data_IF_329064425235
#
_entry.id   IF_329064425235
#
_cell.length_a   1.000
_cell.length_b   1.000
_cell.length_c   1.000
_cell.angle_alpha   90.00
_cell.angle_beta   90.00
_cell.angle_gamma   90.00
#
_symmetry.space_group_name_H-M   'P 1'
#
loop_
_entity.id
_entity.type
_entity.pdbx_description
1 polymer ?
#
# COMPACT_ATOMS: atom_id res chain seq x y z
N UNK A 1 -44.77 -33.60 17.09
CA UNK A 1 -46.04 -32.42 16.73
C UNK A 1 -45.56 -31.88 15.87
N UNK A 2 -46.21 -31.29 15.49
CA UNK A 2 -46.54 -30.70 13.80
C UNK A 2 -46.62 -28.98 13.98
N UNK A 3 -46.43 -28.49 13.49
CA UNK A 3 -46.72 -26.93 12.89
C UNK A 3 -46.34 -25.46 13.76
N UNK A 4 -46.18 -24.38 13.72
CA UNK A 4 -46.81 -23.57 12.56
C UNK A 4 -45.99 -22.14 11.77
N UNK A 5 -45.58 -22.38 10.63
CA UNK A 5 -45.56 -20.90 9.89
C UNK A 5 -46.30 -20.17 10.28
N UNK A 6 -46.37 -19.09 10.26
CA UNK A 6 -47.44 -17.84 10.41
C UNK A 6 -46.92 -16.84 9.08
N UNK A 7 -47.92 -17.07 7.94
CA UNK A 7 -48.04 -16.41 7.12
C UNK A 7 -49.12 -15.77 7.36
N UNK A 8 -48.92 -14.05 7.18
CA UNK A 8 -50.34 -13.57 6.89
C UNK A 8 -50.19 -12.85 5.15
N UNK A 9 -51.23 -13.28 5.07
CA UNK A 9 -51.56 -12.27 3.33
C UNK A 9 -51.66 -10.89 2.82
N UNK A 10 -51.62 -10.37 2.17
CA UNK A 10 -52.28 -9.32 0.87
C UNK A 10 -53.73 -9.01 1.09
N UNK A 11 -54.21 -8.09 0.86
CA UNK A 11 -54.87 -7.37 -0.44
C UNK A 11 -55.92 -6.27 -0.28
N UNK A 12 -55.01 -5.42 -1.72
CA UNK A 12 -55.93 -4.50 -2.22
C UNK A 12 -56.25 -3.27 -1.64
N UNK A 13 -55.84 -1.98 -2.88
CA UNK A 13 -57.45 -0.81 -2.98
C UNK A 13 -56.43 0.08 -3.09
N UNK A 14 -56.19 0.85 -4.21
CA UNK A 14 -56.94 1.51 -5.32
C UNK A 14 -56.24 1.87 -6.60
N UNK A 15 -56.62 1.82 -8.04
CA UNK A 15 -55.73 2.51 -8.84
C UNK A 15 -56.79 3.39 -9.07
N UNK A 16 -56.50 5.05 -9.68
CA UNK A 16 -57.30 6.06 -10.10
C UNK A 16 -56.55 6.24 -11.65
N UNK A 17 -56.66 5.71 -12.68
CA UNK A 17 -56.20 6.49 -13.98
C UNK A 17 -56.86 8.02 -13.84
N UNK A 18 -56.29 8.84 -14.64
CA UNK A 18 -55.58 8.92 -16.04
C UNK A 18 -54.97 10.20 -16.66
N UNK A 19 -54.30 10.46 -17.16
CA UNK A 19 -53.97 12.12 -17.93
C UNK A 19 -53.97 11.56 -19.36
N UNK A 20 -54.68 12.58 -20.44
CA UNK A 20 -54.43 12.76 -21.60
C UNK A 20 -55.44 13.87 -22.10
N UNK A 21 -55.13 14.48 -23.42
CA UNK A 21 -54.37 15.13 -23.79
C UNK A 21 -54.56 16.69 -24.51
N UNK A 22 -53.51 17.22 -24.93
CA UNK A 22 -53.53 18.06 -26.47
C UNK A 22 -54.37 19.58 -25.80
N UNK A 23 -53.56 20.64 -26.62
CA UNK A 23 -52.41 21.32 -27.68
C UNK A 23 -52.38 22.51 -28.12
N UNK A 24 -51.27 23.42 -27.69
CA UNK A 24 -50.79 24.12 -28.92
C UNK A 24 -51.58 25.54 -28.49
N UNK A 25 -51.19 26.87 -28.98
CA UNK A 25 -50.18 27.44 -29.89
C UNK A 25 -49.72 28.56 -29.30
N UNK A 26 -48.09 28.88 -30.30
CA UNK A 26 -47.08 30.09 -30.04
C UNK A 26 -47.93 31.16 -30.23
N UNK A 27 -47.23 32.22 -29.82
CA UNK A 27 -46.69 33.20 -30.35
C UNK A 27 -45.86 34.47 -29.83
N UNK A 28 -44.49 34.48 -29.94
CA UNK A 28 -44.09 36.05 -30.33
C UNK A 28 -43.91 37.26 -29.86
N UNK A 29 -42.71 37.91 -29.51
CA UNK A 29 -42.41 39.24 -29.22
C UNK A 29 -42.09 39.77 -27.53
N UNK A 30 -41.13 39.93 -27.34
CA UNK A 30 -40.17 40.87 -26.11
C UNK A 30 -38.86 41.02 -26.30
N UNK A 31 -37.67 41.45 -27.40
CA UNK A 31 -36.73 42.08 -27.06
C UNK A 31 -36.59 42.32 -25.59
N UNK A 32 -35.84 42.03 -24.74
CA UNK A 32 -34.81 42.45 -23.84
C UNK A 32 -33.85 41.62 -23.04
N UNK A 33 -32.29 41.96 -23.25
CA UNK A 33 -31.03 41.13 -22.53
C UNK A 33 -30.79 39.72 -22.30
N UNK A 34 -29.71 40.18 -22.82
CA UNK A 34 -29.06 39.21 -23.05
C UNK A 34 -28.36 38.80 -21.47
N UNK A 35 -29.04 38.39 -20.14
CA UNK A 35 -28.33 38.30 -18.64
C UNK A 35 -28.05 36.99 -18.66
N UNK A 36 -26.60 37.06 -18.76
CA UNK A 36 -25.31 36.08 -18.55
C UNK A 36 -25.28 36.02 -16.83
N UNK A 37 -26.32 36.07 -15.82
CA UNK A 37 -26.74 36.34 -15.21
C UNK A 37 -27.36 35.36 -13.78
N UNK A 38 -27.51 33.63 -14.95
CA UNK A 38 -27.58 32.94 -13.66
C UNK A 38 -27.27 31.38 -14.11
N UNK A 39 -25.68 31.58 -13.96
CA UNK A 39 -25.29 30.12 -13.73
C UNK A 39 -24.26 30.08 -12.61
N UNK A 40 -24.34 30.77 -11.83
CA UNK A 40 -23.74 30.90 -10.52
C UNK A 40 -24.51 30.97 -9.36
N UNK A 41 -25.29 29.95 -9.49
CA UNK A 41 -25.72 29.32 -7.91
C UNK A 41 -26.41 27.86 -7.81
N UNK A 42 -25.08 27.31 -7.40
CA UNK A 42 -24.89 26.00 -6.69
C UNK A 42 -23.14 25.55 -6.79
N UNK A 43 -22.33 26.54 -6.52
CA UNK A 43 -21.41 25.99 -6.31
C UNK A 43 -21.64 25.82 -4.59
N UNK A 44 -22.13 24.99 -3.79
CA UNK A 44 -22.16 24.62 -2.56
C UNK A 44 -20.70 24.83 -2.15
N UNK A 45 -20.05 25.73 -1.33
CA UNK A 45 -18.47 25.44 -0.85
C UNK A 45 -17.95 23.49 -0.56
N UNK A 46 -17.61 23.38 -1.82
CA UNK A 46 -16.30 22.34 -1.60
C UNK A 46 -16.26 22.41 -0.22
N UNK A 47 -16.72 20.90 0.25
CA UNK A 47 -16.19 20.57 1.63
C UNK A 47 -14.97 21.09 1.96
N UNK A 48 -13.99 21.65 2.48
CA UNK A 48 -12.47 21.97 2.76
C UNK A 48 -12.27 20.82 2.40
N UNK A 49 -11.21 20.29 1.22
CA UNK A 49 -10.80 19.12 1.44
C UNK A 49 -9.11 19.59 1.86
N UNK A 50 -9.25 18.86 3.15
CA UNK A 50 -8.10 19.35 3.91
C UNK A 50 -6.92 17.97 3.45
N UNK A 51 -5.58 18.91 2.89
CA UNK A 51 -4.96 17.28 2.65
C UNK A 51 -4.51 16.69 3.73
N UNK A 52 -5.02 15.39 3.54
CA UNK A 52 -4.94 14.35 4.41
C UNK A 52 -3.11 14.03 4.56
N UNK A 53 -2.53 15.01 5.80
CA UNK A 53 -0.86 14.75 6.17
C UNK A 53 -0.36 13.76 6.75
N UNK A 54 0.18 12.46 6.46
CA UNK A 54 0.51 11.24 6.67
C UNK A 54 1.60 11.57 8.09
N UNK A 55 1.36 10.96 9.67
CA UNK A 55 1.67 10.85 10.43
C UNK A 55 2.75 9.68 10.46
N UNK A 56 3.68 9.51 11.40
CA UNK A 56 4.53 8.32 12.03
C UNK A 56 3.59 7.06 12.21
N UNK A 57 2.53 7.41 12.63
CA UNK A 57 1.25 6.58 12.90
C UNK A 57 1.24 5.79 11.64
N UNK A 58 0.98 6.69 10.79
CA UNK A 58 0.46 6.39 9.23
C UNK A 58 1.28 5.28 8.83
N UNK A 59 2.86 6.09 8.88
CA UNK A 59 3.81 5.19 8.33
C UNK A 59 4.28 3.86 9.01
N UNK A 60 3.71 3.56 10.35
CA UNK A 60 3.48 3.05 10.94
C UNK A 60 2.76 1.40 10.33
N UNK A 61 1.28 1.21 10.27
CA UNK A 61 0.19 1.48 10.39
C UNK A 61 0.65 0.76 8.58
N UNK A 62 0.90 1.48 7.53
CA UNK A 62 1.22 1.08 6.22
C UNK A 62 2.35 -0.27 6.63
N UNK A 63 3.42 0.13 6.99
CA UNK A 63 4.82 -0.59 7.38
C UNK A 63 4.24 -1.91 7.20
N UNK A 64 3.25 -2.50 8.48
CA UNK A 64 3.08 -3.35 9.40
C UNK A 64 1.84 -4.35 7.95
N UNK A 65 1.23 -3.75 7.52
CA UNK A 65 0.65 -3.81 6.06
C UNK A 65 1.44 -4.67 4.89
N UNK A 66 2.71 -3.86 4.44
CA UNK A 66 3.12 -4.15 3.76
C UNK A 66 4.19 -5.43 4.55
N UNK A 67 4.43 -5.44 5.31
CA UNK A 67 5.30 -6.67 6.03
C UNK A 67 4.80 -7.89 5.88
N UNK A 68 3.78 -7.85 6.23
CA UNK A 68 2.64 -9.01 6.21
C UNK A 68 2.48 -9.58 5.18
N UNK A 69 1.97 -8.73 4.05
CA UNK A 69 0.96 -9.03 3.16
C UNK A 69 1.92 -9.31 2.01
N UNK A 70 3.80 -8.54 2.30
CA UNK A 70 4.13 -9.16 0.67
C UNK A 70 5.64 -10.15 1.46
N UNK A 71 6.25 -10.36 0.35
CA UNK A 71 7.75 -10.70 0.54
C UNK A 71 8.23 -9.54 0.56
N UNK A 72 8.92 -9.29 1.78
CA UNK A 72 9.75 -8.33 2.40
C UNK A 72 10.63 -8.16 1.50
N UNK A 73 11.91 -9.25 0.55
CA UNK A 73 12.78 -9.42 -0.20
C UNK A 73 12.04 -8.60 -1.93
N UNK A 74 11.15 -7.96 -2.18
CA UNK A 74 10.41 -7.96 -3.27
C UNK A 74 9.92 -6.22 -3.11
N UNK A 75 10.95 -5.09 -3.32
CA UNK A 75 10.62 -3.86 -3.20
C UNK A 75 8.89 -3.50 -3.98
N UNK A 76 8.77 -4.10 -5.21
CA UNK A 76 7.63 -4.03 -5.87
C UNK A 76 6.45 -4.70 -5.51
N UNK A 77 6.68 -5.64 -4.81
CA UNK A 77 5.62 -6.49 -3.97
C UNK A 77 5.16 -5.88 -2.42
N UNK A 78 5.94 -5.06 -2.01
CA UNK A 78 5.68 -3.98 -1.05
C UNK A 78 5.12 -2.91 -1.35
N UNK A 79 5.65 -1.83 -2.57
CA UNK A 79 5.08 -0.86 -3.29
C UNK A 79 3.31 -1.04 -3.66
N UNK A 80 3.36 -2.21 -4.44
CA UNK A 80 1.86 -3.33 -4.58
C UNK A 80 0.77 -2.72 -3.55
N UNK A 81 1.25 -3.88 -2.53
CA UNK A 81 0.02 -4.02 -1.10
C UNK A 81 0.13 -2.28 -0.72
N UNK A 82 0.84 -1.45 -0.92
CA UNK A 82 0.85 -0.23 -0.48
C UNK A 82 -0.26 0.73 -1.65
N UNK A 83 0.05 0.65 -2.64
CA UNK A 83 -0.79 0.96 -3.50
C UNK A 83 -2.20 0.70 -3.56
N UNK A 84 -2.47 -0.93 -3.22
CA UNK A 84 -3.97 -1.11 -2.21
C UNK A 84 -4.18 -0.61 -1.25
N UNK A 85 -3.63 -0.35 -0.29
CA UNK A 85 -4.16 0.34 0.71
C UNK A 85 -4.17 1.92 0.55
N UNK A 86 -3.88 2.61 0.12
CA UNK A 86 -3.90 3.90 -0.21
C UNK A 86 -5.09 3.88 -1.80
N UNK A 87 -5.54 2.88 -3.01
CA UNK A 87 -6.52 3.16 -3.29
C UNK A 87 -7.76 2.97 -2.43
N UNK A 88 -7.67 1.63 -1.49
CA UNK A 88 -9.19 1.69 -0.23
C UNK A 88 -8.94 2.75 -0.01
N UNK A 89 -7.98 3.82 1.26
CA UNK A 89 -7.92 5.10 1.61
C UNK A 89 -9.34 6.07 0.50
N UNK A 90 -8.66 6.24 -0.47
CA UNK A 90 -9.13 6.92 -2.04
C UNK A 90 -10.57 6.34 -2.26
N UNK A 91 -10.77 5.05 -1.92
CA UNK A 91 -12.06 4.50 -2.19
C UNK A 91 -13.74 5.45 -1.28
N UNK A 92 -12.93 5.59 -0.05
CA UNK A 92 -13.65 5.92 1.56
C UNK A 92 -14.22 4.61 1.35
N UNK A 93 -14.13 3.69 0.88
CA UNK A 93 -15.30 2.36 1.80
C UNK A 93 -14.42 1.66 2.68
N UNK A 94 -13.46 1.81 2.77
CA UNK A 94 -12.57 0.95 3.99
C UNK A 94 -11.94 1.89 4.98
N UNK A 95 -12.55 2.91 5.32
CA UNK A 95 -11.66 3.79 6.06
C UNK A 95 -11.40 5.35 5.98
N UNK A 96 -11.05 6.26 6.73
CA UNK A 96 -10.67 7.49 6.40
C UNK A 96 -9.45 7.78 7.08
N UNK A 97 -8.73 7.20 7.15
CA UNK A 97 -7.25 7.33 7.90
C UNK A 97 -6.57 5.42 7.26
N UNK A 98 -5.24 5.50 7.13
CA UNK A 98 -4.39 4.56 6.83
C UNK A 98 -4.31 3.41 7.94
N UNK A 99 -4.45 3.94 8.83
CA UNK A 99 -4.94 2.72 10.26
C UNK A 99 -5.76 1.79 10.65
N UNK A 100 -7.51 2.86 10.00
CA UNK A 100 -8.49 2.47 9.98
C UNK A 100 -8.18 1.43 8.82
N UNK A 101 -8.25 1.62 7.33
CA UNK A 101 -7.91 0.44 6.72
C UNK A 101 -6.96 -0.48 6.47
N UNK A 102 -6.13 -0.78 7.14
CA UNK A 102 -5.00 -1.85 7.61
C UNK A 102 -5.39 -2.82 8.41
N UNK A 103 -6.42 -2.31 9.88
CA UNK A 103 -6.82 -2.73 11.38
C UNK A 103 -8.30 -3.14 10.55
N UNK A 104 -8.82 -3.78 9.31
CA UNK A 104 -9.92 -3.58 8.76
C UNK A 104 -10.29 -4.91 9.41
N UNK A 105 -11.18 -5.40 9.92
CA UNK A 105 -11.26 -6.96 10.28
C UNK A 105 -11.22 -8.10 9.14
N UNK A 106 -10.63 -8.68 9.23
CA UNK A 106 -9.98 -10.27 8.12
C UNK A 106 -10.11 -9.37 6.24
N UNK A 107 -9.18 -8.44 6.71
CA UNK A 107 -8.70 -7.49 5.19
C UNK A 107 -7.13 -8.03 5.02
N UNK A 108 -6.67 -8.30 6.15
CA UNK A 108 -5.13 -8.20 6.19
C UNK A 108 -5.13 -9.43 7.26
N UNK A 109 -3.23 -9.60 7.11
CA UNK A 109 -2.97 -10.75 8.18
C UNK A 109 -3.45 -10.85 9.53
N UNK A 110 -4.03 -12.09 9.80
CA UNK A 110 -4.56 -12.14 11.43
C UNK A 110 -3.43 -11.08 12.23
N UNK A 111 -3.62 -10.48 13.02
CA UNK A 111 -2.80 -9.99 14.31
C UNK A 111 -1.82 -8.80 13.41
N UNK A 112 -2.40 -8.61 11.77
CA UNK A 112 -1.32 -7.05 11.34
C UNK A 112 -1.22 -5.74 12.20
N UNK A 113 -1.71 -5.07 13.16
CA UNK A 113 -1.95 -4.41 14.38
C UNK A 113 -1.15 -4.54 15.22
N UNK A 114 -0.85 -6.13 16.11
CA UNK A 114 -0.68 -6.39 17.36
C UNK A 114 0.71 -6.93 17.10
N UNK A 115 1.03 -7.97 16.09
CA UNK A 115 1.90 -8.87 16.36
C UNK A 115 3.39 -8.08 15.53
N UNK A 116 4.51 -8.80 16.34
CA UNK A 116 5.96 -7.53 16.30
C UNK A 116 6.61 -8.26 13.97
N UNK A 117 7.03 -6.91 14.69
CA UNK A 117 7.75 -6.96 12.74
C UNK A 117 9.02 -7.20 13.10
N UNK A 118 9.13 -8.49 13.79
CA UNK A 118 10.82 -8.63 13.84
C UNK A 118 11.40 -9.34 11.96
N UNK A 119 12.77 -8.17 11.66
CA UNK A 119 13.37 -8.75 10.68
C UNK A 119 14.42 -7.78 10.17
N UNK A 120 15.19 -8.62 9.49
CA UNK A 120 16.29 -7.93 9.22
C UNK A 120 15.90 -6.66 7.66
N UNK A 121 14.81 -7.17 7.03
CA UNK A 121 14.26 -6.39 5.90
C UNK A 121 13.14 -5.28 6.25
N UNK A 122 13.62 -4.72 7.71
CA UNK A 122 12.47 -3.52 8.58
C UNK A 122 12.78 -2.39 7.60
N UNK A 123 14.34 -1.91 7.40
CA UNK A 123 14.36 -0.80 6.99
C UNK A 123 13.75 -0.60 5.49
N UNK A 124 13.60 -1.88 4.67
CA UNK A 124 13.05 -1.73 3.68
C UNK A 124 12.07 -1.60 3.61
N UNK A 125 10.99 -1.96 4.69
CA UNK A 125 9.57 -1.92 4.87
C UNK A 125 9.42 -1.03 4.74
N UNK A 126 9.64 -0.04 5.77
CA UNK A 126 10.01 1.30 6.23
C UNK A 126 9.99 2.36 5.20
N UNK A 127 11.26 1.99 4.38
CA UNK A 127 11.29 3.15 3.29
C UNK A 127 10.50 3.13 1.96
N UNK A 128 9.96 1.76 2.10
CA UNK A 128 8.93 1.97 0.75
C UNK A 128 7.27 2.12 1.36
N UNK A 129 6.87 1.71 2.84
CA UNK A 129 5.92 2.78 3.38
C UNK A 129 6.03 4.44 3.12
N UNK A 130 7.33 4.80 3.34
CA UNK A 130 7.34 6.21 3.53
C UNK A 130 7.28 6.61 1.43
N UNK A 131 7.86 6.11 0.96
CA UNK A 131 7.98 6.04 -0.57
C UNK A 131 6.59 6.56 -0.86
N UNK A 132 5.89 5.27 -0.21
CA UNK A 132 4.00 5.05 -0.77
C UNK A 132 3.79 6.51 -0.30
N UNK A 133 3.60 6.30 1.00
CA UNK A 133 3.02 8.46 1.42
C UNK A 133 3.45 9.41 0.82
N UNK A 134 4.73 9.32 0.24
CA UNK A 134 5.06 10.59 -0.55
C UNK A 134 4.67 10.45 -2.02
N UNK A 135 3.37 9.55 -2.70
CA UNK A 135 3.12 9.35 -3.55
C UNK A 135 3.78 8.25 -4.68
N UNK A 136 4.86 7.36 -4.22
CA UNK A 136 5.10 6.25 -4.99
C UNK A 136 4.16 5.27 -5.08
N UNK A 137 3.61 4.86 -6.29
CA UNK A 137 2.20 3.84 -6.80
C UNK A 137 2.71 2.82 -7.50
N UNK A 138 2.46 1.96 -7.47
CA UNK A 138 2.67 0.37 -8.81
C UNK A 138 1.40 1.15 -9.84
N UNK A 139 1.80 0.94 -11.43
CA UNK A 139 1.50 1.72 -12.22
C UNK A 139 0.50 0.93 -12.60
N UNK A 140 0.56 -0.23 -12.43
CA UNK A 140 -0.70 -1.29 -13.09
C UNK A 140 -1.48 -1.26 -12.22
N UNK A 141 -1.57 -0.99 -11.11
CA UNK A 141 -2.78 -0.78 -10.05
C UNK A 141 -3.80 0.03 -9.74
N UNK A 142 -3.58 0.76 -10.75
CA UNK A 142 -4.63 2.38 -11.06
C UNK A 142 -5.35 2.17 -9.74
N UNK A 143 -6.83 0.94 -10.38
CA UNK A 143 -7.81 0.93 -9.40
C UNK A 143 -7.89 -0.25 -8.72
N UNK A 144 -6.94 -0.86 -8.88
CA UNK A 144 -6.96 -2.64 -7.72
C UNK A 144 -6.73 -2.30 -6.27
N UNK A 145 -7.90 -2.81 -5.31
CA UNK A 145 -7.92 -2.91 -4.45
C UNK A 145 -8.00 -4.59 -3.96
N UNK A 146 -7.99 -5.24 -4.28
CA UNK A 146 -7.86 -6.68 -4.07
C UNK A 146 -6.49 -7.00 -4.31
N UNK A 147 -6.25 -8.41 -3.28
CA UNK A 147 -5.09 -9.03 -3.45
C UNK A 147 -5.64 -10.38 -3.04
N UNK A 148 -4.80 -11.57 -3.26
CA UNK A 148 -5.08 -12.63 -2.70
C UNK A 148 -3.49 -13.61 -2.95
N UNK A 149 -2.79 -14.12 -2.55
CA UNK A 149 -1.72 -15.57 -2.55
C UNK A 149 -1.14 -15.49 -4.56
N UNK A 150 -0.38 -15.43 -5.06
CA UNK A 150 -0.33 -15.85 -6.39
C UNK A 150 -0.56 -16.95 -6.18
N UNK A 151 -1.20 -17.58 -7.66
CA UNK A 151 -1.16 -19.32 -7.31
C UNK A 151 -2.41 -19.88 -7.09
N UNK A 152 -3.62 -19.44 -6.36
CA UNK A 152 -4.59 -19.60 -5.93
C UNK A 152 -5.58 -18.68 -6.83
N UNK A 153 -6.36 -19.68 -7.14
CA UNK A 153 -7.49 -19.57 -8.19
C UNK A 153 -9.46 -19.46 -7.36
N UNK A 154 -9.96 -18.45 -7.46
CA UNK A 154 -11.61 -18.33 -7.20
C UNK A 154 -12.31 -18.53 -8.21
N UNK A 155 -13.74 -19.30 -7.88
CA UNK A 155 -14.16 -19.59 -9.20
C UNK A 155 -15.43 -18.14 -9.34
N UNK A 156 -14.73 -16.88 -9.08
CA UNK A 156 -15.22 -15.84 -9.22
C UNK A 156 -15.35 -15.22 -10.82
N UNK A 157 -16.34 -14.90 -11.23
CA UNK A 157 -16.07 -13.99 -13.39
C UNK A 157 -15.74 -12.38 -13.03
N UNK A 158 -16.33 -12.09 -11.92
CA UNK A 158 -15.84 -10.13 -11.17
C UNK A 158 -14.39 -10.04 -10.91
N UNK A 159 -13.38 -11.20 -10.99
CA UNK A 159 -12.31 -10.85 -10.97
C UNK A 159 -11.19 -10.57 -11.79
N UNK A 160 -10.64 -9.38 -12.16
CA UNK A 160 -9.73 -9.15 -12.87
C UNK A 160 -8.33 -8.70 -12.72
N UNK A 161 -7.20 -9.49 -13.28
CA UNK A 161 -6.13 -9.75 -12.36
C UNK A 161 -5.46 -8.81 -13.38
N UNK A 162 -4.69 -8.12 -12.66
CA UNK A 162 -3.39 -7.04 -13.59
C UNK A 162 -2.39 -7.00 -13.11
N UNK A 163 -1.82 -7.24 -11.72
CA UNK A 163 -0.05 -7.35 -11.63
C UNK A 163 -0.01 -8.98 -11.21
N UNK A 164 1.16 -9.65 -11.05
CA UNK A 164 1.64 -10.44 -9.88
C UNK A 164 2.83 -10.14 -9.84
N UNK A 165 3.17 -9.80 -8.30
CA UNK A 165 4.25 -9.24 -7.64
C UNK A 165 4.62 -9.30 -5.97
N UNK A 166 5.52 -9.70 -5.37
CA UNK A 166 5.76 -9.91 -4.29
C UNK A 166 4.88 -11.17 -3.43
N UNK A 167 4.68 -12.21 -4.55
CA UNK A 167 3.90 -13.56 -4.12
C UNK A 167 2.68 -13.24 -3.77
N UNK A 168 1.67 -12.10 -4.74
CA UNK A 168 0.74 -12.07 -4.37
C UNK A 168 0.20 -11.78 -5.70
N UNK A 169 -1.27 -12.00 -6.44
CA UNK A 169 -2.23 -11.38 -7.45
C UNK A 169 -3.25 -10.51 -7.04
N UNK A 170 -2.73 -9.12 -7.85
CA UNK A 170 -3.60 -7.91 -7.50
C UNK A 170 -4.57 -8.04 -8.70
N UNK A 171 -5.74 -7.55 -8.11
CA UNK A 171 -7.16 -7.76 -8.99
C UNK A 171 -8.01 -6.65 -8.65
N UNK A 172 -9.04 -6.75 -9.75
CA UNK A 172 -9.60 -5.44 -9.61
C UNK A 172 -11.49 -6.25 -9.60
N UNK A 173 -12.05 -5.90 -9.09
CA UNK A 173 -13.24 -6.50 -8.74
C UNK A 173 -14.45 -5.91 -9.72
N UNK A 174 -14.91 -6.04 -10.87
CA UNK A 174 -15.55 -5.58 -11.95
C UNK A 174 -16.90 -6.43 -11.93
N UNK A 175 -17.76 -5.15 -11.24
CA UNK A 175 -19.15 -6.01 -11.48
C UNK A 175 -19.86 -5.52 -12.66
N UNK A 176 -21.16 -5.56 -12.37
CA UNK A 176 -22.08 -4.54 -13.68
C UNK A 176 -22.27 -3.18 -13.43
N UNK A 177 -21.69 -2.63 -12.24
CA UNK A 177 -22.22 -1.00 -11.60
C UNK A 177 -20.70 -0.90 -10.91
N UNK A 178 -19.61 -1.72 -12.32
CA UNK A 178 -18.16 -0.81 -11.91
C UNK A 178 -17.47 0.26 -12.75
N UNK A 179 -16.81 1.44 -11.85
CA UNK A 179 -16.32 2.44 -11.73
C UNK A 179 -15.11 2.55 -11.16
N UNK A 180 -13.89 2.91 -12.26
CA UNK A 180 -12.59 3.87 -11.76
C UNK A 180 -12.65 4.35 -10.34
N UNK A 181 -11.67 4.02 -9.99
CA UNK A 181 -11.09 4.99 -8.25
C UNK A 181 -11.73 6.39 -9.15
N UNK A 182 -11.87 7.16 -8.09
CA UNK A 182 -11.66 9.00 -8.40
C UNK A 182 -10.15 9.00 -8.72
N UNK A 183 -9.68 10.15 -9.62
CA UNK A 183 -8.31 11.21 -9.57
C UNK A 183 -7.94 11.32 -8.82
N UNK A 184 -6.15 10.67 -8.20
CA UNK A 184 -5.89 10.90 -7.32
C UNK A 184 -6.17 12.45 -6.84
N UNK A 185 -6.06 13.06 -5.50
CA UNK A 185 -6.11 14.72 -5.53
C UNK A 185 -4.94 15.11 -5.48
N UNK A 186 -3.65 15.63 -6.52
CA UNK A 186 -2.64 15.44 -6.20
C UNK A 186 -2.09 16.81 -5.03
N UNK A 187 -3.24 17.53 -4.75
CA UNK A 187 -2.60 18.62 -3.43
C UNK A 187 -2.44 17.68 -2.26
N UNK A 188 -3.12 16.73 -1.96
CA UNK A 188 -2.97 15.93 -0.82
C UNK A 188 -0.95 14.65 0.10
N UNK A 189 -0.17 15.45 -1.67
CA UNK A 189 1.11 14.90 -1.58
C UNK A 189 1.94 15.96 -1.34
N UNK A 190 1.76 16.76 -2.01
CA UNK A 190 2.40 18.47 -1.91
C UNK A 190 2.59 19.35 -1.56
N UNK A 191 3.27 18.35 0.05
CA UNK A 191 3.84 19.16 1.38
C UNK A 191 4.61 18.53 1.57
N UNK A 192 6.43 17.58 1.27
CA UNK A 192 7.04 17.16 1.32
C UNK A 192 8.17 18.07 0.81
N UNK A 193 8.18 19.50 0.59
CA UNK A 193 9.23 20.20 -0.12
C UNK A 193 10.32 19.89 0.61
N UNK A 194 11.58 19.47 0.14
CA UNK A 194 12.96 20.04 1.30
C UNK A 194 13.08 20.97 1.70
N UNK A 195 13.51 21.18 3.27
CA UNK A 195 14.02 22.33 3.39
C UNK A 195 15.29 23.03 2.80
N UNK A 196 14.85 24.11 2.35
CA UNK A 196 15.68 25.07 2.15
C UNK A 196 17.24 25.02 2.31
N UNK A 197 18.27 24.91 1.70
CA UNK A 197 19.32 24.97 2.99
C UNK A 197 19.53 25.99 3.37
N UNK A 198 19.77 26.06 5.10
CA UNK A 198 19.71 26.88 5.80
C UNK A 198 21.22 27.83 5.17
N UNK A 199 21.25 28.57 4.62
CA UNK A 199 22.97 28.92 4.33
C UNK A 199 23.00 29.83 5.48
N UNK A 200 24.06 29.33 6.36
CA UNK A 200 24.38 29.90 7.45
C UNK A 200 25.44 31.00 7.01
N UNK A 201 24.95 31.96 7.33
CA UNK A 201 25.54 33.12 7.21
C UNK A 201 26.49 33.22 8.44
N UNK A 202 28.05 32.53 7.77
CA UNK A 202 29.36 33.15 8.34
C UNK A 202 29.50 34.71 9.14
N UNK A 203 29.23 34.80 9.95
CA UNK A 203 29.60 36.22 10.41
C UNK A 203 31.14 35.95 10.52
N UNK A 204 31.97 36.64 9.95
CA UNK A 204 33.01 37.17 9.99
C UNK A 204 33.36 37.78 11.38
N UNK A 205 34.38 36.89 12.43
CA UNK A 205 34.37 37.63 13.68
C UNK A 205 35.88 38.23 13.24
N UNK A 206 36.06 39.11 13.06
CA UNK A 206 37.65 40.28 12.96
C UNK A 206 38.19 39.74 14.12
N UNK A 207 39.60 39.33 14.35
CA UNK A 207 40.66 39.08 14.97
C UNK A 207 40.68 40.38 15.87
N UNK A 208 41.00 40.49 17.26
CA UNK A 208 41.67 41.62 17.88
C UNK A 208 42.36 40.52 19.21
N UNK A 209 43.65 40.55 19.17
CA UNK A 209 44.64 39.54 20.03
C UNK A 209 45.07 41.00 20.74
N UNK A 210 45.69 40.54 22.39
CA UNK A 210 45.83 40.80 23.66
C UNK A 210 45.30 41.57 24.33
N UNK A 211 45.61 41.64 25.47
CA UNK A 211 46.06 41.09 26.34
C UNK A 211 45.68 41.02 27.53
N UNK A 212 46.43 39.55 28.68
CA UNK A 212 46.79 39.71 30.12
C UNK A 212 45.86 38.64 31.06
N UNK A 213 46.55 38.23 32.07
CA UNK A 213 46.18 36.85 32.93
C UNK A 213 46.21 37.95 34.45
N UNK A 214 45.36 37.09 34.64
CA UNK A 214 45.06 37.31 36.21
C UNK A 214 45.05 35.81 36.78
N UNK A 215 45.45 35.13 37.80
CA UNK A 215 45.52 33.97 38.46
C UNK A 215 44.68 33.39 39.53
N UNK A 216 43.82 32.62 39.37
CA UNK A 216 43.36 31.79 40.73
C UNK A 216 43.01 30.39 40.82
N UNK A 217 43.76 29.53 41.29
CA UNK A 217 43.38 28.58 41.97
C UNK A 217 42.33 28.00 42.71
N UNK A 218 41.70 26.82 42.71
CA UNK A 218 41.24 26.22 43.58
C UNK A 218 41.36 24.73 43.05
N UNK A 219 41.62 24.21 44.41
CA UNK A 219 41.78 22.50 44.89
C UNK A 219 40.33 21.95 44.63
N UNK A 220 41.03 20.51 44.18
CA UNK A 220 40.75 19.66 44.83
C UNK A 220 40.47 18.32 43.95
N UNK A 221 41.27 16.46 44.68
CA UNK A 221 41.12 15.82 43.55
C UNK A 221 39.83 14.86 43.47
N UNK A 222 39.50 13.97 42.93
CA UNK A 222 38.52 13.31 42.88
C UNK A 222 38.88 11.89 42.02
N UNK A 223 40.05 10.81 42.83
CA UNK A 223 40.49 9.22 42.34
C UNK A 223 39.37 8.70 41.06
N UNK A 224 40.43 8.00 40.58
CA UNK A 224 40.52 7.09 40.03
C UNK A 224 39.71 6.30 40.79
N UNK A 225 38.96 5.04 40.46
CA UNK A 225 38.46 3.84 40.92
C UNK A 225 38.24 3.22 39.87
N UNK A 226 39.40 2.04 39.26
CA UNK A 226 38.73 1.05 38.76
C UNK A 226 37.95 -0.37 39.41
N UNK A 227 36.70 -1.15 38.99
CA UNK A 227 35.98 -2.35 39.27
C UNK A 227 35.91 -3.13 38.26
N UNK A 228 36.47 -4.49 38.25
CA UNK A 228 36.11 -5.45 37.45
C UNK A 228 34.32 -6.29 37.64
N UNK A 229 34.32 -7.19 36.56
CA UNK A 229 32.50 -7.28 36.54
C UNK A 229 32.37 -8.66 37.60
N UNK A 230 30.79 -8.69 38.09
CA UNK A 230 30.08 -9.66 38.06
C UNK A 230 29.52 -10.71 37.61
N UNK A 231 29.49 -12.00 38.18
CA UNK A 231 29.54 -12.79 37.16
C UNK A 231 27.74 -13.66 37.04
N UNK A 232 27.85 -14.40 36.07
CA UNK A 232 26.34 -14.95 35.78
C UNK A 232 26.03 -15.79 36.69
N UNK A 233 24.17 -15.71 36.77
CA UNK A 233 24.33 -17.24 37.59
C UNK A 233 24.22 -18.14 36.65
N UNK A 234 24.74 -19.39 36.56
CA UNK A 234 24.54 -20.85 35.86
C UNK A 234 23.19 -20.97 36.25
N UNK A 235 22.05 -21.25 35.65
CA UNK A 235 20.64 -21.97 35.42
C UNK A 235 20.95 -23.54 34.75
N UNK A 236 20.75 -24.51 35.41
CA UNK A 236 21.07 -26.17 34.32
C UNK A 236 20.21 -25.89 33.68
N UNK A 237 20.94 -26.63 32.43
CA UNK A 237 20.31 -28.05 31.22
C UNK A 237 19.43 -28.82 32.19
N UNK A 238 17.81 -28.56 31.86
CA UNK A 238 17.36 -30.14 31.63
C UNK A 238 17.59 -30.47 30.73
N UNK A 239 17.76 -31.52 30.95
CA UNK A 239 17.69 -32.62 29.19
C UNK A 239 16.34 -32.75 28.82
N UNK A 240 15.69 -32.99 27.76
CA UNK A 240 14.49 -33.41 27.36
C UNK A 240 14.90 -34.59 26.27
N UNK A 241 14.29 -35.59 26.89
CA UNK A 241 14.43 -37.01 26.00
C UNK A 241 14.12 -36.84 24.54
N UNK A 242 15.18 -37.63 23.51
CA UNK A 242 14.79 -37.27 22.07
C UNK A 242 14.19 -38.51 21.94
N UNK A 243 12.90 -38.39 21.38
CA UNK A 243 11.91 -39.60 21.05
C UNK A 243 11.50 -39.19 19.58
N UNK A 244 12.42 -40.32 18.78
CA UNK A 244 12.86 -40.95 17.39
C UNK A 244 11.23 -41.85 17.08
N UNK A 245 10.78 -41.15 15.79
CA UNK A 245 9.74 -42.16 15.57
C UNK A 245 10.19 -42.74 13.86
N UNK A 246 10.32 -43.77 14.47
CA UNK A 246 10.96 -45.20 13.11
C UNK A 246 10.28 -44.42 11.84
N UNK A 247 11.42 -44.89 10.92
CA UNK A 247 10.66 -44.46 9.13
C UNK A 247 9.35 -45.72 9.12
N UNK A 248 8.50 -44.91 8.19
CA UNK A 248 7.09 -45.81 7.97
C UNK A 248 7.97 -46.33 6.66
N UNK A 249 7.93 -47.34 6.22
CA UNK A 249 7.83 -47.56 5.04
C UNK A 249 6.88 -47.17 3.69
N UNK A 250 8.02 -47.11 2.74
CA UNK A 250 7.53 -46.62 1.10
C UNK A 250 6.46 -47.41 0.83
N UNK A 251 5.13 -47.02 0.11
CA UNK A 251 4.65 -47.12 -1.07
C UNK A 251 4.98 -46.24 -1.97
N UNK A 252 5.89 -46.90 -3.33
CA UNK A 252 5.96 -46.36 -4.32
C UNK A 252 5.00 -46.52 -5.09
N UNK A 253 4.37 -45.74 -5.38
CA UNK A 253 3.09 -45.30 -6.81
C UNK A 253 4.17 -45.04 -7.62
N UNK A 254 4.28 -45.52 -8.83
CA UNK A 254 4.71 -45.58 -9.67
C UNK A 254 3.89 -44.40 -10.60
N UNK A 255 4.55 -43.49 -11.12
CA UNK A 255 4.07 -42.49 -11.68
C UNK A 255 5.10 -42.22 -12.88
N UNK A 256 4.12 -42.48 -14.27
CA UNK A 256 4.66 -42.63 -15.51
C UNK A 256 5.58 -41.26 -15.79
N UNK A 257 6.70 -41.05 -16.19
CA UNK A 257 7.46 -40.34 -16.90
C UNK A 257 6.63 -39.66 -17.80
N UNK A 258 6.44 -37.71 -17.84
CA UNK A 258 6.08 -37.22 -18.34
C UNK A 258 6.98 -36.60 -19.23
N UNK A 259 7.23 -35.92 -20.27
CA UNK A 259 8.22 -36.13 -21.06
C UNK A 259 8.52 -34.04 -20.46
N UNK A 260 9.32 -33.96 -19.51
CA UNK A 260 10.28 -32.49 -19.12
C UNK A 260 11.08 -32.03 -20.45
N UNK A 261 10.32 -31.20 -21.25
CA UNK A 261 11.23 -30.73 -22.38
C UNK A 261 12.31 -29.80 -21.46
N UNK A 262 13.48 -30.30 -21.30
CA UNK A 262 14.81 -29.77 -21.30
C UNK A 262 15.01 -28.81 -22.08
N UNK A 263 15.27 -27.71 -21.49
CA UNK A 263 16.07 -26.69 -22.97
C UNK A 263 17.78 -26.87 -22.24
N UNK A 264 17.88 -27.59 -23.04
CA UNK A 264 19.50 -27.64 -22.89
C UNK A 264 20.40 -26.93 -23.73
N UNK A 265 20.78 -25.60 -23.29
CA UNK A 265 21.43 -24.65 -24.17
C UNK A 265 23.04 -24.99 -24.65
N UNK A 266 22.79 -25.70 -26.07
CA UNK A 266 24.02 -25.81 -26.82
C UNK A 266 24.96 -24.65 -27.05
N UNK A 267 26.00 -25.04 -27.00
CA UNK A 267 27.45 -23.90 -27.50
C UNK A 267 26.69 -23.09 -28.74
N UNK A 268 26.14 -23.49 -29.68
CA UNK A 268 25.84 -23.13 -31.12
C UNK A 268 24.46 -22.40 -30.90
N UNK A 269 23.98 -22.83 -29.90
CA UNK A 269 22.55 -21.79 -30.13
C UNK A 269 22.61 -20.23 -29.10
N UNK A 270 23.84 -20.01 -28.56
CA UNK A 270 24.25 -18.87 -27.66
C UNK A 270 25.13 -18.14 -29.33
N UNK A 271 25.87 -18.57 -30.04
CA UNK A 271 26.34 -18.02 -31.09
C UNK A 271 25.22 -17.22 -31.86
N UNK A 272 23.94 -17.61 -32.37
CA UNK A 272 23.04 -17.42 -33.34
C UNK A 272 22.56 -16.38 -32.32
N UNK A 273 22.37 -15.70 -31.08
CA UNK A 273 22.24 -14.50 -30.41
C UNK A 273 22.84 -13.60 -30.19
N UNK A 274 23.67 -14.19 -30.21
CA UNK A 274 25.00 -12.86 -30.55
C UNK A 274 25.21 -12.28 -32.19
N UNK A 275 25.23 -12.89 -32.83
CA UNK A 275 25.28 -12.93 -34.10
C UNK A 275 24.05 -11.79 -34.58
N UNK A 276 22.74 -12.15 -33.84
CA UNK A 276 21.52 -10.96 -34.08
C UNK A 276 21.85 -9.73 -33.26
N UNK A 277 22.48 -9.59 -31.92
CA UNK A 277 22.43 -8.39 -31.70
C UNK A 277 23.68 -7.58 -32.28
N UNK A 278 25.36 -8.20 -33.06
CA UNK A 278 25.79 -7.32 -33.60
C UNK A 278 25.77 -6.74 -35.05
N UNK A 279 24.11 -7.08 -35.60
CA UNK A 279 23.12 -6.95 -36.56
C UNK A 279 22.53 -5.49 -36.82
N UNK A 280 21.95 -5.39 -35.19
CA UNK A 280 20.83 -4.37 -35.18
C UNK A 280 22.09 -2.70 -34.85
N UNK A 281 23.36 -2.68 -34.84
CA UNK A 281 23.93 -1.42 -34.37
C UNK A 281 24.74 -0.84 -35.40
N UNK A 282 23.93 -0.22 -36.53
CA UNK A 282 24.76 0.71 -37.46
C UNK A 282 23.42 1.64 -37.93
N UNK A 283 23.59 2.96 -37.51
CA UNK A 283 22.82 3.93 -38.43
C UNK A 283 24.19 4.40 -39.12
N UNK A 284 23.82 4.36 -40.40
CA UNK A 284 24.18 5.41 -41.23
C UNK A 284 23.80 6.59 -41.71
N UNK A 285 24.03 7.36 -41.60
CA UNK A 285 24.26 8.98 -41.63
C UNK A 285 22.99 9.55 -40.90
#
# INVERSE_FOLDING_TARGET
MIAKRWKRPFVLGTVVLAPLLLAACSQTTGSHGMSVTKFTDSVAPSSKVRPYRYSARDKECLSRAMFFESNRSSRDGMVAVGTVVMNRLRSGKHGNDVCTVVGERGQFAPGVMTRRMNSRAMPDVQAAAEAVLNGERSTKLKNSMYFHTAGLKFPYNNMHYVLVAGGNAFYEKRGRNWQPLPDENPVAIAMATPAAPVVSSTSTATAFATTKATKAAVTAPVVMASAEPAPLPVITASAVPSERPAPIMASASMAEPQPVMSFQSTPDNTDAIGALIMSESRPLQ
#
